data_IF_929639229319
#
_entry.id   IF_929639229319
#
_cell.length_a   1.000
_cell.length_b   1.000
_cell.length_c   1.000
_cell.angle_alpha   90.00
_cell.angle_beta   90.00
_cell.angle_gamma   90.00
#
_symmetry.space_group_name_H-M   'P 1'
#
loop_
_entity.id
_entity.type
_entity.pdbx_description
1 polymer ?
#
# COMPACT_ATOMS: atom_id res chain seq x y z
N UNK A 1 13.99 16.59 10.89
CA UNK A 1 13.36 16.03 11.91
C UNK A 1 12.58 17.21 12.81
N UNK A 2 13.53 18.55 13.25
CA UNK A 2 12.73 19.64 14.13
C UNK A 2 11.43 19.85 13.53
N UNK A 3 11.56 19.98 12.30
CA UNK A 3 9.86 19.88 11.73
C UNK A 3 8.66 18.87 12.26
N UNK A 4 9.44 18.03 11.83
CA UNK A 4 8.29 16.54 12.07
C UNK A 4 8.11 16.77 13.92
N UNK A 5 9.32 16.84 14.81
CA UNK A 5 8.67 16.92 16.15
C UNK A 5 8.02 18.19 16.23
N UNK A 6 7.86 19.05 15.86
CA UNK A 6 6.75 20.34 15.95
C UNK A 6 5.67 19.79 15.81
N UNK A 7 5.44 19.22 14.46
CA UNK A 7 3.96 18.65 13.60
C UNK A 7 3.36 17.79 14.95
N UNK A 8 4.24 16.55 15.30
CA UNK A 8 3.81 15.73 16.19
C UNK A 8 3.44 16.23 17.90
N UNK A 9 4.05 17.27 18.33
CA UNK A 9 4.19 17.81 19.34
C UNK A 9 2.27 18.32 19.41
N UNK A 10 2.76 19.14 18.48
CA UNK A 10 1.21 20.00 18.03
C UNK A 10 0.05 19.03 18.15
N UNK A 11 0.01 17.44 17.37
CA UNK A 11 -0.49 16.90 17.26
C UNK A 11 -1.14 16.08 18.03
N UNK A 12 -0.36 16.28 18.95
CA UNK A 12 -0.32 14.99 20.45
C UNK A 12 -1.18 16.39 21.73
N UNK A 13 -1.04 17.78 21.15
CA UNK A 13 -1.62 19.00 21.63
C UNK A 13 -3.07 18.89 21.67
N UNK A 14 -3.70 18.63 20.43
CA UNK A 14 -4.86 18.79 19.77
C UNK A 14 -5.73 17.50 19.60
N UNK A 15 -4.72 16.45 20.03
CA UNK A 15 -5.21 15.16 20.91
C UNK A 15 -5.93 15.50 22.09
N UNK A 16 -5.72 16.03 22.76
CA UNK A 16 -6.06 16.42 24.40
C UNK A 16 -7.42 17.17 24.23
N UNK A 17 -7.44 18.04 23.12
CA UNK A 17 -8.51 19.31 23.09
C UNK A 17 -9.41 18.43 22.52
N UNK A 18 -9.82 17.02 21.63
CA UNK A 18 -10.49 16.56 21.22
C UNK A 18 -11.71 15.48 22.43
N UNK A 19 -12.81 15.63 22.41
CA UNK A 19 -14.05 14.98 22.95
C UNK A 19 -14.18 14.10 22.59
N UNK A 20 -13.97 12.61 23.17
CA UNK A 20 -14.30 11.48 22.96
C UNK A 20 -15.74 11.40 22.15
N UNK A 21 -15.97 10.59 21.16
CA UNK A 21 -17.21 10.58 20.47
C UNK A 21 -18.03 9.48 20.74
N UNK A 22 -17.00 8.62 21.14
CA UNK A 22 -17.79 7.13 21.10
C UNK A 22 -18.30 7.18 22.64
N UNK A 23 -20.03 7.35 22.79
CA UNK A 23 -20.78 6.79 24.03
C UNK A 23 -20.13 6.18 24.96
N UNK A 24 -20.28 6.90 26.39
CA UNK A 24 -19.53 5.87 27.50
C UNK A 24 -20.24 4.19 27.66
N UNK A 25 -21.66 4.09 27.63
CA UNK A 25 -22.31 3.37 27.57
C UNK A 25 -22.12 2.34 26.37
N UNK A 26 -21.88 2.39 25.37
CA UNK A 26 -21.45 1.91 24.43
C UNK A 26 -19.80 1.28 24.55
N UNK A 27 -19.37 1.79 25.40
CA UNK A 27 -17.67 1.56 25.79
C UNK A 27 -17.83 0.37 26.45
N UNK A 28 -17.65 -1.56 25.65
CA UNK A 28 -17.53 -2.18 26.39
C UNK A 28 -16.11 -2.30 27.31
N UNK A 29 -16.42 -2.18 28.34
CA UNK A 29 -15.30 -2.63 29.62
C UNK A 29 -14.99 -4.12 29.31
N UNK A 30 -14.10 -4.33 28.21
CA UNK A 30 -13.61 -5.11 27.57
C UNK A 30 -12.16 -5.51 28.15
N UNK A 31 -11.38 -7.05 28.66
CA UNK A 31 -10.63 -7.48 29.03
C UNK A 31 -9.64 -7.14 27.59
N UNK A 32 -8.76 -7.28 27.53
CA UNK A 32 -7.69 -7.23 27.01
C UNK A 32 -7.57 -8.59 25.76
N UNK A 33 -7.85 -9.61 26.94
CA UNK A 33 -8.48 -10.79 26.57
C UNK A 33 -9.33 -10.85 24.96
N UNK A 34 -10.49 -10.43 25.35
CA UNK A 34 -11.70 -10.25 24.80
C UNK A 34 -11.44 -9.25 23.39
N UNK A 35 -10.76 -8.27 23.62
CA UNK A 35 -10.33 -7.88 21.99
C UNK A 35 -9.45 -8.77 20.92
N UNK A 36 -8.89 -9.29 21.80
CA UNK A 36 -8.15 -10.34 20.54
C UNK A 36 -9.41 -11.78 19.64
N UNK A 37 -9.90 -11.73 20.68
CA UNK A 37 -11.51 -12.71 19.92
C UNK A 37 -11.66 -11.64 18.53
N UNK A 38 -11.97 -10.34 18.76
CA UNK A 38 -12.68 -9.23 17.65
C UNK A 38 -11.29 -9.91 16.28
N UNK A 39 -9.91 -10.11 16.45
CA UNK A 39 -8.78 -10.04 15.34
C UNK A 39 -9.96 -11.70 15.17
N UNK A 40 -10.03 -12.82 15.72
CA UNK A 40 -10.33 -14.31 15.13
C UNK A 40 -11.73 -14.22 14.52
N UNK A 41 -12.54 -13.04 14.31
CA UNK A 41 -13.87 -13.11 13.62
C UNK A 41 -13.34 -12.02 12.69
N UNK A 42 -12.50 -11.14 12.69
CA UNK A 42 -11.74 -10.79 11.27
C UNK A 42 -11.44 -11.63 10.07
N UNK A 43 -10.49 -12.30 10.72
CA UNK A 43 -9.62 -13.60 10.39
C UNK A 43 -10.50 -14.94 9.38
N UNK A 44 -11.64 -14.77 10.00
CA UNK A 44 -12.65 -15.79 9.48
C UNK A 44 -13.27 -15.33 8.50
N UNK A 45 -13.53 -13.99 8.10
CA UNK A 45 -13.78 -13.44 7.39
C UNK A 45 -13.30 -13.03 5.85
N UNK A 46 -13.35 -14.16 4.96
CA UNK A 46 -12.74 -14.31 3.96
C UNK A 46 -12.81 -12.85 2.98
N UNK A 47 -13.56 -12.30 3.05
CA UNK A 47 -13.87 -11.17 1.96
C UNK A 47 -12.65 -9.82 3.01
N UNK A 48 -13.04 -9.85 4.15
CA UNK A 48 -11.64 -8.97 4.98
C UNK A 48 -10.96 -9.21 4.57
N UNK A 49 -10.36 -10.37 4.71
CA UNK A 49 -8.86 -10.70 4.01
C UNK A 49 -8.53 -10.84 3.18
N UNK A 50 -9.18 -11.30 1.59
CA UNK A 50 -8.58 -10.92 0.83
C UNK A 50 -8.51 -9.42 0.58
N UNK A 51 -9.15 -8.82 0.95
CA UNK A 51 -8.94 -7.10 0.52
C UNK A 51 -7.76 -6.44 1.44
N UNK A 52 -7.73 -7.25 2.65
CA UNK A 52 -6.53 -6.62 3.41
C UNK A 52 -5.12 -6.87 3.03
N UNK A 53 -5.31 -8.89 2.54
CA UNK A 53 -4.18 -8.99 1.74
C UNK A 53 -3.73 -8.24 0.39
N UNK A 54 -4.67 -7.83 -0.56
CA UNK A 54 -4.81 -6.86 -1.57
C UNK A 54 -3.71 -5.93 -1.14
N UNK A 55 -4.85 -4.78 -0.48
CA UNK A 55 -3.53 -4.03 0.33
C UNK A 55 -1.95 -3.93 0.72
N UNK A 56 -2.20 -4.92 1.43
CA UNK A 56 -0.52 -5.52 2.13
C UNK A 56 0.09 -5.88 0.86
N UNK A 57 -0.24 -6.79 0.25
CA UNK A 57 0.45 -6.63 -1.32
C UNK A 57 0.74 -5.87 -1.83
N UNK A 58 -0.07 -4.48 -1.94
CA UNK A 58 0.00 -3.66 -2.60
C UNK A 58 1.20 -2.60 -1.67
N UNK A 59 1.31 -2.36 -0.86
CA UNK A 59 2.15 -2.15 0.22
C UNK A 59 3.92 -2.72 0.03
N UNK A 60 3.58 -3.60 -0.31
CA UNK A 60 4.79 -4.44 -0.33
C UNK A 60 5.22 -4.31 -1.85
N UNK A 61 4.76 -3.43 -3.01
CA UNK A 61 4.93 -3.08 -4.33
C UNK A 61 5.74 -1.84 -3.61
N UNK A 62 4.95 -0.63 -2.73
CA UNK A 62 5.20 0.36 -2.21
C UNK A 62 6.56 0.41 -1.63
N UNK A 63 6.92 -0.57 -0.60
CA UNK A 63 8.28 -0.60 -0.01
C UNK A 63 9.24 -0.84 -0.67
N UNK A 64 9.13 -2.20 -1.51
CA UNK A 64 10.02 -2.16 -2.78
C UNK A 64 10.46 -1.57 -3.57
N UNK A 65 9.68 -0.48 -4.03
CA UNK A 65 10.14 1.00 -4.52
C UNK A 65 10.65 1.62 -4.14
N UNK A 66 10.19 1.97 -2.23
CA UNK A 66 11.09 2.83 -1.30
C UNK A 66 12.16 1.92 -0.87
N UNK A 67 12.70 1.19 -0.95
CA UNK A 67 13.89 0.29 -0.79
C UNK A 67 14.99 0.61 -1.86
N UNK A 68 14.70 0.28 -3.61
CA UNK A 68 15.53 0.04 -4.60
C UNK A 68 15.69 1.42 -5.05
N UNK A 69 14.79 2.91 -4.31
CA UNK A 69 15.23 4.05 -5.97
C UNK A 69 16.19 4.93 -5.57
N UNK A 70 16.75 4.62 -4.36
CA UNK A 70 17.81 5.50 -4.07
C UNK A 70 19.08 4.84 -5.13
N UNK A 71 19.41 3.99 -5.05
CA UNK A 71 20.29 3.03 -5.25
C UNK A 71 20.10 3.29 -7.39
N UNK A 72 19.07 2.67 -7.58
CA UNK A 72 18.23 3.04 -8.78
C UNK A 72 18.57 4.29 -9.75
N UNK A 73 17.79 5.54 -9.03
CA UNK A 73 18.34 6.47 -9.35
C UNK A 73 19.25 7.21 -9.50
N UNK A 74 19.87 7.16 -8.17
CA UNK A 74 21.36 7.95 -7.87
C UNK A 74 22.29 7.74 -8.21
N UNK A 75 21.97 5.94 -7.58
CA UNK A 75 23.48 5.09 -8.03
C UNK A 75 24.01 4.76 -9.29
N UNK A 76 22.59 4.03 -9.79
CA UNK A 76 22.54 3.63 -11.13
C UNK A 76 22.24 4.28 -12.31
N UNK A 77 21.53 5.00 -12.45
CA UNK A 77 21.47 6.80 -13.27
C UNK A 77 22.53 7.61 -12.61
N UNK A 78 22.58 8.10 -11.81
CA UNK A 78 23.66 9.36 -11.85
C UNK A 78 22.77 10.09 -10.88
N UNK A 79 21.71 10.68 -10.84
CA UNK A 79 20.58 11.80 -10.77
C UNK A 79 21.47 12.36 -9.22
N UNK A 80 20.93 13.70 -8.68
CA UNK A 80 21.40 14.26 -7.87
C UNK A 80 20.59 14.04 -7.11
N UNK A 81 20.87 14.29 -5.08
CA UNK A 81 19.86 14.27 -4.20
C UNK A 81 18.60 14.76 -4.90
N UNK A 82 18.78 16.32 -5.05
CA UNK A 82 17.67 17.26 -5.40
C UNK A 82 16.64 16.35 -6.62
N UNK A 83 17.50 16.20 -7.26
CA UNK A 83 16.58 15.35 -9.02
C UNK A 83 16.18 13.81 -8.35
N UNK A 84 16.47 13.34 -7.21
CA UNK A 84 16.04 12.65 -6.91
C UNK A 84 14.89 12.29 -5.71
N UNK A 85 15.13 13.62 -5.06
CA UNK A 85 13.70 14.02 -4.34
C UNK A 85 12.28 14.89 -5.02
N UNK A 86 12.66 15.33 -6.34
CA UNK A 86 12.15 15.52 -7.20
C UNK A 86 10.93 14.66 -7.81
N UNK A 87 11.80 13.63 -8.45
CA UNK A 87 11.22 12.46 -8.79
C UNK A 87 10.59 11.66 -7.92
N UNK A 88 10.94 11.53 -6.68
CA UNK A 88 10.25 10.83 -5.95
C UNK A 88 8.65 11.99 -5.37
N UNK A 89 9.23 12.82 -5.34
CA UNK A 89 7.74 13.63 -5.14
C UNK A 89 6.67 13.38 -6.09
N UNK A 90 7.06 13.71 -7.54
CA UNK A 90 6.44 12.93 -8.69
C UNK A 90 5.89 11.64 -9.01
N UNK A 91 6.08 10.95 -8.18
CA UNK A 91 5.99 9.45 -7.75
C UNK A 91 4.75 9.79 -6.88
N UNK A 92 5.18 10.14 -5.43
CA UNK A 92 4.43 10.71 -4.69
C UNK A 92 2.59 11.01 -5.15
N UNK A 93 3.17 11.97 -6.07
CA UNK A 93 2.02 12.12 -6.99
C UNK A 93 1.11 11.56 -7.59
N UNK A 94 1.78 10.38 -8.27
CA UNK A 94 0.94 9.60 -9.03
C UNK A 94 0.26 8.67 -7.74
N UNK A 95 0.86 8.50 -6.94
CA UNK A 95 0.19 7.37 -5.79
C UNK A 95 -1.64 7.91 -5.80
N UNK A 96 -1.28 9.52 -5.57
CA UNK A 96 -2.71 10.95 -5.01
C UNK A 96 -3.41 10.50 -5.64
N UNK A 97 -2.94 10.67 -7.36
CA UNK A 97 -3.90 11.03 -8.18
C UNK A 97 -4.59 9.91 -8.68
N UNK A 98 -3.66 8.52 -8.49
CA UNK A 98 -4.73 7.33 -8.38
C UNK A 98 -5.53 7.07 -7.52
N UNK A 99 -5.08 7.82 -6.53
CA UNK A 99 -6.35 7.62 -5.22
C UNK A 99 -7.53 8.53 -5.00
N UNK A 100 -7.11 9.71 -5.92
CA UNK A 100 -8.26 10.45 -5.71
C UNK A 100 -9.17 10.31 -7.21
N UNK A 101 -8.45 9.21 -8.40
CA UNK A 101 -9.07 8.56 -9.51
C UNK A 101 -10.42 7.84 -8.83
N UNK A 102 -10.13 6.59 -8.12
CA UNK A 102 -10.44 5.57 -7.50
C UNK A 102 -11.94 6.05 -7.44
N UNK A 103 -11.99 7.14 -6.69
CA UNK A 103 -13.53 7.60 -6.48
C UNK A 103 -14.43 7.70 -7.56
N UNK A 104 -14.03 8.14 -8.72
CA UNK A 104 -14.85 8.25 -10.17
C UNK A 104 -15.55 6.92 -10.80
N UNK A 105 -14.86 5.92 -9.67
CA UNK A 105 -15.07 4.48 -10.33
C UNK A 105 -16.49 4.23 -9.84
N UNK A 106 -17.92 3.62 -10.34
CA UNK A 106 -19.10 3.47 -9.91
C UNK A 106 -19.08 1.71 -8.72
N UNK A 107 -17.93 1.82 -8.15
CA UNK A 107 -17.60 0.48 -7.21
C UNK A 107 -16.10 1.11 -7.10
N UNK A 108 -16.03 0.37 -5.53
CA UNK A 108 -14.61 0.13 -4.90
C UNK A 108 -13.99 -0.85 -5.70
N UNK A 109 -14.44 -1.94 -5.72
CA UNK A 109 -14.33 -2.92 -6.12
C UNK A 109 -13.60 -3.46 -7.66
N UNK A 110 -14.50 -2.59 -8.21
CA UNK A 110 -13.79 -2.08 -9.94
C UNK A 110 -12.38 -1.46 -10.05
N UNK A 111 -12.56 -0.04 -9.22
CA UNK A 111 -11.30 0.51 -8.63
C UNK A 111 -10.16 -0.20 -8.72
N UNK A 112 -10.42 -1.10 -7.28
CA UNK A 112 -9.35 -1.94 -6.87
C UNK A 112 -8.69 -3.40 -8.00
N UNK A 113 -9.77 -3.42 -8.61
CA UNK A 113 -9.16 -4.50 -9.73
C UNK A 113 -8.68 -4.22 -10.63
N UNK A 114 -8.89 -2.84 -11.22
CA UNK A 114 -8.19 -2.03 -12.47
C UNK A 114 -6.85 -1.48 -11.80
N UNK A 115 -7.24 -1.14 -10.67
CA UNK A 115 -5.69 -0.95 -10.05
C UNK A 115 -3.96 -1.95 -10.32
N UNK A 116 -4.88 -2.93 -9.48
CA UNK A 116 -4.03 -4.00 -9.50
C UNK A 116 -4.04 -4.60 -11.23
N UNK A 117 -4.94 -5.33 -11.32
CA UNK A 117 -3.79 -5.43 -12.70
C UNK A 117 -3.19 -4.26 -13.46
N UNK A 118 -3.80 -2.99 -13.42
CA UNK A 118 -2.45 -1.75 -14.05
C UNK A 118 -1.21 -1.97 -13.19
N UNK A 119 -1.27 -2.03 -12.28
CA UNK A 119 0.50 -2.15 -11.39
C UNK A 119 1.14 -3.59 -11.97
N UNK A 120 0.02 -4.47 -11.95
CA UNK A 120 0.80 -5.59 -12.46
C UNK A 120 1.35 -5.54 -13.94
N UNK A 121 0.60 -5.03 -14.84
CA UNK A 121 1.45 -4.70 -16.48
C UNK A 121 2.22 -3.78 -15.84
N UNK A 122 2.20 -3.20 -15.11
CA UNK A 122 3.45 -1.63 -15.52
C UNK A 122 4.87 -2.24 -14.59
N UNK A 123 4.18 -2.68 -13.84
CA UNK A 123 5.71 -3.75 -13.07
C UNK A 123 6.29 -4.92 -13.74
N UNK A 124 5.51 -5.60 -14.77
CA UNK A 124 5.88 -6.30 -15.81
C UNK A 124 6.49 -5.81 -16.56
N UNK A 125 6.19 -4.98 -17.50
CA UNK A 125 6.80 -3.80 -18.11
C UNK A 125 7.92 -3.01 -17.79
N UNK A 126 8.09 -2.69 -16.51
CA UNK A 126 9.33 -2.10 -15.85
C UNK A 126 10.18 -3.29 -16.00
N UNK A 127 10.23 -4.80 -15.59
CA UNK A 127 10.93 -5.58 -15.24
C UNK A 127 11.38 -6.14 -16.94
N UNK A 128 10.87 -5.95 -17.93
CA UNK A 128 11.20 -6.40 -18.92
C UNK A 128 12.10 -5.01 -19.90
N UNK A 129 11.42 -3.82 -19.80
CA UNK A 129 12.10 -2.63 -19.91
C UNK A 129 13.45 -2.57 -19.07
N UNK A 130 13.44 -2.96 -18.18
CA UNK A 130 15.62 -3.05 -17.39
C UNK A 130 16.14 -3.76 -18.00
N UNK A 131 15.44 -5.25 -18.87
CA UNK A 131 16.14 -6.08 -19.26
C UNK A 131 16.75 -5.88 -20.37
N UNK A 132 16.15 -4.91 -20.99
CA UNK A 132 16.24 -4.70 -23.04
C UNK A 132 17.18 -3.43 -22.82
N UNK A 133 16.21 -2.14 -22.27
CA UNK A 133 16.52 -1.38 -22.72
C UNK A 133 17.79 -0.59 -21.08
N UNK A 134 17.60 -0.59 -20.21
CA UNK A 134 18.31 -0.34 -19.06
C UNK A 134 18.86 1.22 -18.75
N UNK A 135 17.61 2.35 -19.51
CA UNK A 135 17.38 3.35 -19.46
C UNK A 135 16.41 3.76 -18.43
N UNK A 136 17.08 4.98 -18.09
CA UNK A 136 16.13 5.55 -17.07
C UNK A 136 14.42 5.90 -17.83
N UNK A 137 14.15 7.16 -18.24
CA UNK A 137 12.86 7.14 -18.99
C UNK A 137 12.00 6.06 -19.29
N UNK A 138 12.04 5.09 -19.67
CA UNK A 138 10.78 3.64 -19.79
C UNK A 138 10.78 3.27 -18.16
N UNK A 139 12.06 3.17 -17.03
CA UNK A 139 11.78 2.68 -15.83
C UNK A 139 11.14 3.55 -15.49
N UNK A 140 11.04 4.86 -15.38
CA UNK A 140 10.44 6.34 -14.51
C UNK A 140 9.10 6.11 -14.81
N UNK A 141 8.72 5.56 -16.33
CA UNK A 141 7.23 6.00 -16.77
C UNK A 141 6.98 4.67 -16.08
N UNK A 142 7.35 3.62 -16.57
CA UNK A 142 6.85 2.47 -16.12
C UNK A 142 6.79 2.52 -14.43
N UNK A 143 7.46 3.02 -13.39
CA UNK A 143 7.05 3.04 -12.28
C UNK A 143 6.04 4.31 -12.00
N UNK A 144 5.89 5.34 -12.14
CA UNK A 144 4.68 6.17 -12.51
C UNK A 144 3.89 5.56 -12.65
N UNK A 145 3.57 4.66 -13.95
CA UNK A 145 2.34 3.91 -14.09
C UNK A 145 1.97 3.08 -12.95
N UNK A 146 2.80 2.29 -12.57
CA UNK A 146 2.77 1.58 -11.60
C UNK A 146 2.20 1.80 -10.01
N UNK A 147 2.70 3.15 -9.81
CA UNK A 147 2.46 3.46 -8.34
C UNK A 147 0.77 4.41 -8.16
N UNK A 148 1.11 5.04 -9.91
CA UNK A 148 -0.12 5.60 -9.91
C UNK A 148 -1.31 4.34 -9.94
N UNK A 149 -1.31 3.32 -10.34
CA UNK A 149 -2.13 2.20 -10.12
C UNK A 149 -2.41 1.79 -8.78
N UNK A 150 -1.42 1.36 -8.51
CA UNK A 150 -1.49 0.96 -6.59
C UNK A 150 -2.62 2.09 -5.83
N UNK A 151 -2.63 3.54 -6.30
CA UNK A 151 -3.37 4.33 -5.65
C UNK A 151 -4.47 3.69 -5.98
N UNK A 152 -5.23 3.31 -6.62
CA UNK A 152 -6.29 2.60 -6.83
C UNK A 152 -6.81 1.28 -5.47
N UNK A 153 -5.81 0.86 -5.86
CA UNK A 153 -5.89 -0.50 -4.75
C UNK A 153 -5.99 -0.07 -2.87
N UNK A 154 -4.95 1.08 -3.15
CA UNK A 154 -4.87 1.76 -1.38
C UNK A 154 -6.63 1.85 -1.42
N UNK A 155 -6.95 2.94 -2.05
CA UNK A 155 -8.40 3.57 -1.77
C UNK A 155 -9.48 2.28 -1.94
N UNK A 156 -9.37 1.31 -2.55
CA UNK A 156 -10.55 0.87 -2.88
C UNK A 156 -10.13 -0.65 -1.88
N UNK A 157 -9.51 -1.27 -1.96
CA UNK A 157 -9.08 -2.40 -1.03
C UNK A 157 -9.03 -1.72 0.71
N UNK A 158 -8.29 -1.04 1.09
CA UNK A 158 -8.82 -0.22 2.75
C UNK A 158 -10.22 -0.12 2.25
N UNK A 159 -11.28 0.74 1.61
CA UNK A 159 -12.67 1.05 1.88
C UNK A 159 -13.06 -0.17 1.97
N UNK A 160 -12.80 -1.58 1.10
CA UNK A 160 -13.98 -2.66 1.53
C UNK A 160 -13.52 -3.42 2.41
N UNK A 161 -12.20 -3.23 2.69
CA UNK A 161 -11.93 -4.02 3.94
C UNK A 161 -12.40 -3.38 5.38
N UNK A 162 -12.29 -1.90 5.32
CA UNK A 162 -13.34 -1.65 6.54
C UNK A 162 -14.34 -1.64 6.38
N UNK A 163 -15.15 -1.72 5.28
CA UNK A 163 -16.66 -2.18 5.30
C UNK A 163 -16.94 -3.76 5.87
N UNK A 164 -16.08 -4.65 5.53
CA UNK A 164 -16.12 -5.94 6.14
C UNK A 164 -15.97 -6.11 7.67
N UNK A 165 -14.65 -5.30 7.95
CA UNK A 165 -14.76 -5.53 9.39
C UNK A 165 -15.90 -4.15 10.50
N UNK A 166 -16.47 -3.87 9.65
CA UNK A 166 -17.55 -2.35 10.33
C UNK A 166 -17.37 -2.95 11.77
N UNK A 167 -17.98 -4.06 11.97
CA UNK A 167 -18.67 -4.48 13.34
C UNK A 167 -17.39 -4.27 14.51
N UNK A 168 -15.80 -4.38 13.84
CA UNK A 168 -14.91 -4.12 15.13
C UNK A 168 -13.75 -3.25 14.15
N UNK A 169 -14.15 -2.00 13.89
CA UNK A 169 -13.33 -1.11 13.32
C UNK A 169 -11.88 -0.29 13.90
N UNK A 170 -11.37 -0.76 15.34
CA UNK A 170 -11.04 -0.79 15.36
C UNK A 170 -9.59 -1.99 14.89
N UNK A 171 -10.01 -2.92 15.45
CA UNK A 171 -9.33 -4.07 15.03
C UNK A 171 -8.97 -4.32 13.54
N UNK A 172 -10.30 -3.65 12.57
CA UNK A 172 -10.00 -4.21 11.39
C UNK A 172 -8.61 -3.23 10.91
N UNK A 173 -8.91 -1.30 11.09
CA UNK A 173 -8.30 -0.97 11.28
C UNK A 173 -6.44 -0.90 11.77
N UNK A 174 -6.38 -1.40 13.05
CA UNK A 174 -5.06 -2.17 13.11
C UNK A 174 -4.57 -3.16 11.94
N UNK A 175 -5.28 -4.05 11.86
CA UNK A 175 -5.54 -5.42 11.15
C UNK A 175 -4.73 -4.81 9.95
N UNK A 176 -5.52 -3.82 8.84
CA UNK A 176 -4.88 -3.47 7.66
C UNK A 176 -3.79 -3.08 7.77
N UNK A 177 -3.34 -2.12 8.33
CA UNK A 177 -2.14 -0.71 9.13
C UNK A 177 -1.00 -2.49 9.44
N UNK A 178 -1.19 -2.90 10.49
CA UNK A 178 -0.29 -3.80 10.71
C UNK A 178 0.22 -5.34 9.43
N UNK A 179 -0.47 -5.16 8.51
CA UNK A 179 -0.28 -6.29 7.43
C UNK A 179 0.51 -6.15 6.57
N UNK A 180 0.14 -4.63 6.01
CA UNK A 180 1.29 -3.79 5.18
C UNK A 180 2.37 -3.28 5.18
N UNK A 181 2.46 -3.43 6.51
CA UNK A 181 4.22 -2.60 7.60
C UNK A 181 5.00 -4.40 7.45
N UNK A 182 4.16 -5.85 8.16
CA UNK A 182 5.08 -6.36 8.21
C UNK A 182 4.93 -6.93 6.78
N UNK A 183 4.33 -7.33 5.40
CA UNK A 183 4.26 -7.24 4.27
C UNK A 183 5.73 -6.37 3.35
N UNK A 184 5.65 -5.11 3.81
CA UNK A 184 6.75 -4.15 3.20
C UNK A 184 7.68 -4.70 4.23
N UNK A 185 7.69 -4.83 5.43
CA UNK A 185 9.11 -4.95 5.72
C UNK A 185 10.08 -6.54 5.65
N UNK A 186 8.99 -7.51 5.27
CA UNK A 186 9.36 -8.80 4.68
C UNK A 186 10.43 -8.48 3.14
N UNK A 187 9.73 -7.83 2.47
CA UNK A 187 9.35 -7.47 1.22
C UNK A 187 11.07 -6.47 0.55
N UNK A 188 10.92 -6.03 1.36
CA UNK A 188 12.20 -4.92 1.41
C UNK A 188 13.60 -5.28 1.43
N UNK A 189 14.31 -6.53 2.16
CA UNK A 189 15.34 -6.92 2.12
C UNK A 189 15.41 -7.94 0.91
N UNK A 190 14.04 -8.50 0.52
CA UNK A 190 14.31 -8.92 -1.30
C UNK A 190 15.04 -8.52 -2.62
N UNK A 191 14.45 -6.91 -2.11
CA UNK A 191 15.10 -6.07 -2.78
C UNK A 191 16.53 -5.91 -3.28
N UNK A 192 17.02 -6.42 -1.86
CA UNK A 192 18.91 -6.21 -1.68
C UNK A 192 19.36 -7.39 -2.76
N UNK A 193 18.38 -8.66 -3.17
CA UNK A 193 19.34 -9.12 -3.14
C UNK A 193 19.30 -9.72 -5.15
N UNK A 194 21.05 -9.08 -5.08
CA UNK A 194 21.38 -9.23 -6.57
C UNK A 194 21.33 -7.66 -7.64
N UNK A 195 20.99 -7.39 -8.11
CA UNK A 195 20.99 -6.32 -9.25
C UNK A 195 19.51 -5.77 -8.96
N UNK A 196 19.11 -4.60 -7.96
CA UNK A 196 18.27 -3.27 -7.87
C UNK A 196 17.51 -3.21 -8.54
N UNK A 197 17.61 -2.90 -10.35
CA UNK A 197 17.23 -2.54 -11.53
C UNK A 197 16.42 -3.75 -11.87
N UNK A 198 16.33 -5.21 -11.70
CA UNK A 198 16.22 -6.02 -12.07
C UNK A 198 15.06 -7.14 -10.49
N UNK A 199 15.64 -7.20 -9.59
CA UNK A 199 15.54 -7.43 -7.77
C UNK A 199 14.10 -6.91 -7.49
N UNK A 200 14.02 -5.02 -7.90
CA UNK A 200 12.61 -4.30 -7.14
C UNK A 200 11.55 -4.66 -8.58
N UNK A 201 12.00 -4.67 -9.36
CA UNK A 201 10.17 -4.96 -10.44
C UNK A 201 10.16 -6.58 -10.52
N UNK A 202 10.76 -7.65 -10.13
CA UNK A 202 10.40 -8.87 -10.14
C UNK A 202 9.89 -8.92 -8.94
N UNK A 203 9.85 -8.55 -7.72
CA UNK A 203 9.33 -8.42 -6.48
C UNK A 203 8.38 -7.56 -6.53
N UNK A 204 7.86 -6.53 -7.49
CA UNK A 204 6.75 -5.90 -7.54
C UNK A 204 5.81 -6.64 -8.32
N UNK A 205 5.99 -7.59 -9.19
CA UNK A 205 5.11 -8.61 -10.24
C UNK A 205 4.88 -9.39 -9.26
N UNK A 206 5.53 -10.10 -8.41
CA UNK A 206 5.33 -11.27 -7.60
C UNK A 206 4.33 -10.72 -6.83
N UNK A 207 4.38 -9.21 -6.03
CA UNK A 207 3.25 -8.42 -5.23
C UNK A 207 2.39 -8.48 -5.63
N UNK A 208 2.45 -7.51 -6.95
CA UNK A 208 1.17 -7.73 -7.75
C UNK A 208 0.04 -8.25 -8.63
N UNK A 209 0.70 -9.72 -8.16
CA UNK A 209 -0.14 -10.68 -9.36
C UNK A 209 -0.72 -11.47 -7.81
N UNK A 210 -0.04 -11.49 -6.86
CA UNK A 210 -0.98 -11.87 -5.57
C UNK A 210 -1.67 -10.66 -4.80
N UNK A 211 -1.67 -9.71 -4.94
CA UNK A 211 -3.04 -8.66 -4.89
C UNK A 211 -3.99 -9.10 -5.78
N UNK A 212 -3.89 -8.94 -7.22
CA UNK A 212 -4.80 -9.80 -7.84
C UNK A 212 -5.25 -10.86 -7.65
N UNK A 213 -4.46 -11.51 -6.93
CA UNK A 213 -5.08 -13.30 -6.62
C UNK A 213 -5.99 -12.82 -4.99
N UNK A 214 -5.60 -12.08 -4.33
CA UNK A 214 -6.33 -12.12 -3.01
C UNK A 214 -7.89 -11.07 -3.79
N UNK A 215 -7.84 -10.06 -4.44
CA UNK A 215 -9.60 -9.34 -5.10
C UNK A 215 -10.36 -10.83 -5.32
N UNK A 216 -9.14 -11.39 -5.89
CA UNK A 216 -10.05 -12.83 -6.78
C UNK A 216 -11.33 -13.58 -5.34
N UNK A 217 -10.08 -14.48 -4.31
CA UNK A 217 -10.10 -14.55 -3.40
C UNK A 217 -11.57 -13.93 -2.71
N UNK A 218 -11.66 -12.93 -2.63
CA UNK A 218 -12.66 -11.87 -2.11
C UNK A 218 -13.51 -12.00 -2.92
N UNK A 219 -13.96 -12.10 -4.15
CA UNK A 219 -15.06 -12.66 -4.94
C UNK A 219 -15.72 -14.12 -5.06
N UNK A 220 -15.16 -14.78 -4.90
CA UNK A 220 -15.37 -16.07 -5.60
C UNK A 220 -16.03 -16.61 -3.89
N UNK A 221 -16.75 -15.87 -2.83
CA UNK A 221 -17.40 -16.15 -2.09
C UNK A 221 -18.99 -15.77 -1.74
N UNK A 222 -20.04 -16.62 -3.07
CA UNK A 222 -21.36 -16.60 -2.25
C UNK A 222 -21.80 -17.05 -0.90
#
# INVERSE_FOLDING_TARGET
FVVLLCIGLLLLAMSTVFHESFPRASRSGTSVMRSFANYTHLVRNRKFVGYTLAFAMSQGVLFAYIAAAPFVVQNLFGFSEMQFSLIFGLNALGIGLGSAMSMKFGSMRSAAVFGACGMTVAAACMLACNLTLGTFLPYEICTWVMLFSMGFVFTGATTLAMEKGREYIGAASATVGASGFLVGGLVSPLVGIGAYIVACPAVCVVCAVLSVGALVMARNNR
#
